data_IF_502390263213
#
_entry.id   IF_502390263213
#
_cell.length_a   1.000
_cell.length_b   1.000
_cell.length_c   1.000
_cell.angle_alpha   90.00
_cell.angle_beta   90.00
_cell.angle_gamma   90.00
#
_symmetry.space_group_name_H-M   'P 1'
#
loop_
_entity.id
_entity.type
_entity.pdbx_description
1 polymer ?
#
# COMPACT_ATOMS: atom_id res chain seq x y z
N UNK A 1 12.28 14.48 -8.50
CA UNK A 1 13.16 13.69 -7.79
C UNK A 1 12.24 12.29 -7.33
N UNK A 2 12.86 11.76 -8.42
CA UNK A 2 12.47 9.98 -8.05
C UNK A 2 13.65 9.40 -7.55
N UNK A 3 13.22 9.16 -6.45
CA UNK A 3 13.56 8.32 -5.18
C UNK A 3 15.42 8.53 -4.95
N UNK A 4 16.40 9.09 -5.72
CA UNK A 4 18.13 9.37 -5.37
C UNK A 4 18.02 10.38 -4.36
N UNK A 5 17.10 11.09 -3.89
CA UNK A 5 17.41 12.25 -3.12
C UNK A 5 18.29 13.12 -4.14
N UNK A 6 17.95 13.43 -4.97
CA UNK A 6 19.19 14.40 -6.13
C UNK A 6 18.02 15.15 -6.62
N UNK A 7 17.95 16.56 -5.62
CA UNK A 7 17.18 18.11 -5.67
C UNK A 7 17.58 18.76 -7.08
N UNK A 8 16.61 19.74 -7.56
CA UNK A 8 17.37 20.65 -8.78
C UNK A 8 19.01 21.01 -8.45
N UNK A 9 18.84 21.10 -7.15
CA UNK A 9 20.49 22.24 -7.03
C UNK A 9 21.50 21.17 -7.37
N UNK A 10 21.14 19.65 -7.33
CA UNK A 10 22.27 18.18 -7.21
C UNK A 10 21.92 18.04 -8.84
N UNK A 11 21.06 18.28 -9.57
CA UNK A 11 21.13 18.06 -10.88
C UNK A 11 21.74 19.62 -11.70
N UNK A 12 21.41 20.18 -11.19
CA UNK A 12 22.06 21.52 -11.75
C UNK A 12 23.56 21.61 -11.57
N UNK A 13 24.34 20.91 -10.84
CA UNK A 13 25.64 21.16 -10.41
C UNK A 13 26.33 19.71 -11.45
N UNK A 14 25.12 18.90 -11.63
CA UNK A 14 25.97 17.48 -12.23
C UNK A 14 25.85 18.13 -13.61
N UNK A 15 24.76 18.92 -14.49
CA UNK A 15 24.61 19.12 -15.35
C UNK A 15 25.89 20.45 -16.12
N UNK A 16 26.09 21.48 -15.04
CA UNK A 16 27.15 21.98 -15.28
C UNK A 16 28.53 21.77 -14.96
N UNK A 17 28.33 20.68 -14.36
CA UNK A 17 30.34 19.75 -14.57
C UNK A 17 30.08 18.78 -15.78
N UNK A 18 29.13 18.79 -16.77
CA UNK A 18 28.86 18.43 -17.76
C UNK A 18 28.87 19.38 -19.38
N UNK A 19 29.10 20.34 -18.71
CA UNK A 19 28.84 21.29 -19.64
C UNK A 19 27.46 21.61 -20.46
N UNK A 20 26.62 21.46 -19.37
CA UNK A 20 25.09 21.35 -20.27
C UNK A 20 24.27 22.33 -19.49
N UNK A 21 23.69 23.17 -20.06
CA UNK A 21 22.85 24.49 -19.62
C UNK A 21 21.95 23.77 -18.40
N UNK A 22 21.80 24.63 -17.12
CA UNK A 22 20.86 24.09 -16.20
C UNK A 22 19.45 24.37 -16.70
N UNK A 23 19.03 23.35 -15.81
CA UNK A 23 17.00 23.63 -15.62
C UNK A 23 16.53 23.71 -15.05
N UNK A 24 15.24 24.64 -15.20
CA UNK A 24 14.13 25.17 -14.26
C UNK A 24 13.84 24.38 -13.61
N UNK A 25 13.64 24.68 -12.17
CA UNK A 25 12.95 24.09 -11.40
C UNK A 25 11.65 23.34 -11.39
N UNK A 26 10.76 24.82 -12.37
CA UNK A 26 8.97 24.00 -12.77
C UNK A 26 9.51 23.16 -13.64
N UNK A 27 10.38 23.38 -14.79
CA UNK A 27 10.54 21.95 -15.97
C UNK A 27 10.80 20.82 -15.32
N UNK A 28 12.01 21.02 -14.30
CA UNK A 28 12.43 19.02 -13.36
C UNK A 28 11.29 18.74 -12.82
N UNK A 29 9.85 19.88 -12.11
CA UNK A 29 8.80 19.22 -11.32
C UNK A 29 7.94 18.87 -12.74
N UNK A 30 7.40 19.11 -14.25
CA UNK A 30 7.10 19.18 -14.75
C UNK A 30 7.24 17.64 -15.38
N UNK A 31 8.44 17.54 -15.44
CA UNK A 31 8.89 16.05 -16.07
C UNK A 31 8.95 14.71 -14.96
N UNK A 32 9.15 15.10 -13.63
CA UNK A 32 8.68 14.47 -12.50
C UNK A 32 7.66 14.11 -12.38
N UNK A 33 6.29 14.84 -12.71
CA UNK A 33 5.24 14.12 -11.85
C UNK A 33 4.72 13.51 -13.98
N UNK A 34 4.94 13.64 -14.94
CA UNK A 34 5.32 12.73 -15.91
C UNK A 34 5.82 11.53 -16.02
N UNK A 35 6.85 11.29 -15.54
CA UNK A 35 7.60 10.32 -15.42
C UNK A 35 6.90 9.66 -13.81
N UNK A 36 6.57 10.04 -13.02
CA UNK A 36 5.74 9.88 -12.02
C UNK A 36 4.70 8.82 -12.37
N UNK A 37 4.00 9.56 -13.12
CA UNK A 37 2.57 8.50 -13.48
C UNK A 37 2.97 7.63 -14.34
N UNK A 38 3.71 7.14 -15.06
CA UNK A 38 4.50 5.93 -15.45
C UNK A 38 4.92 5.00 -14.92
N UNK A 39 5.74 5.11 -13.86
CA UNK A 39 6.26 4.78 -12.85
C UNK A 39 5.19 3.87 -11.96
N UNK A 40 4.25 4.66 -11.28
CA UNK A 40 2.85 4.62 -10.70
C UNK A 40 2.34 3.55 -11.52
N UNK A 41 2.06 3.31 -12.78
CA UNK A 41 1.12 2.73 -13.34
C UNK A 41 1.62 1.16 -13.60
N UNK A 42 3.35 1.53 -13.48
CA UNK A 42 4.13 0.26 -13.72
C UNK A 42 4.05 -0.48 -12.25
N UNK A 43 4.22 0.59 -11.24
CA UNK A 43 4.17 -0.26 -10.37
C UNK A 43 2.65 -1.11 -9.73
N UNK A 44 1.46 -0.19 -9.72
CA UNK A 44 0.37 -1.01 -9.84
C UNK A 44 -0.02 -2.52 -10.62
N UNK A 45 0.85 -2.47 -12.15
CA UNK A 45 0.75 -3.49 -12.83
C UNK A 45 1.58 -4.43 -12.57
N UNK A 46 2.86 -4.59 -11.67
CA UNK A 46 3.68 -5.26 -11.34
C UNK A 46 3.06 -5.80 -9.77
N UNK A 47 2.01 -5.13 -8.95
CA UNK A 47 1.38 -5.57 -7.98
C UNK A 47 0.74 -6.45 -8.38
N UNK A 48 -0.53 -6.21 -8.92
CA UNK A 48 -1.36 -7.16 -9.39
C UNK A 48 -0.79 -8.80 -9.90
N UNK A 49 0.34 -8.73 -11.23
CA UNK A 49 1.19 -10.22 -11.37
C UNK A 49 1.79 -10.43 -9.90
N UNK A 50 2.21 -9.66 -9.51
CA UNK A 50 2.68 -10.40 -7.87
C UNK A 50 1.40 -11.23 -6.69
N UNK A 51 0.18 -10.40 -6.66
CA UNK A 51 -1.17 -10.93 -6.10
C UNK A 51 -1.35 -12.40 -6.36
N UNK A 52 -1.23 -12.35 -8.39
CA UNK A 52 -1.83 -13.50 -9.13
C UNK A 52 -1.01 -14.91 -8.45
N UNK A 53 0.37 -14.53 -9.06
CA UNK A 53 1.26 -15.18 -8.48
C UNK A 53 1.10 -16.23 -7.31
N UNK A 54 1.19 -15.16 -6.01
CA UNK A 54 1.16 -15.46 -4.24
C UNK A 54 -0.42 -16.60 -4.44
N UNK A 55 -1.19 -16.15 -4.75
CA UNK A 55 -2.37 -16.66 -5.11
C UNK A 55 -2.36 -18.17 -5.33
N UNK A 56 -1.75 -18.38 -6.49
CA UNK A 56 -1.34 -19.74 -6.85
C UNK A 56 -0.48 -20.34 -6.20
N UNK A 57 1.00 -19.49 -5.71
CA UNK A 57 1.46 -20.53 -4.73
C UNK A 57 1.10 -20.59 -3.64
N UNK A 58 -0.29 -20.06 -2.56
CA UNK A 58 -1.01 -20.39 -1.82
C UNK A 58 -1.73 -21.22 -1.59
N UNK A 59 -2.65 -21.57 -2.77
CA UNK A 59 -2.91 -22.59 -3.68
C UNK A 59 -2.30 -23.87 -3.53
N UNK A 60 -1.20 -24.04 -4.14
CA UNK A 60 -0.30 -25.05 -3.92
C UNK A 60 0.31 -25.17 -2.93
N UNK A 61 0.51 -24.84 -1.91
CA UNK A 61 1.20 -24.75 -0.62
C UNK A 61 -0.10 -25.88 0.23
N UNK A 62 -1.03 -25.45 0.09
CA UNK A 62 -2.85 -25.93 0.99
C UNK A 62 -3.00 -27.33 -0.05
N UNK A 63 -2.22 -27.77 -1.03
CA UNK A 63 -2.56 -28.99 -1.91
C UNK A 63 -1.26 -29.83 -1.30
N UNK A 64 -0.31 -29.25 -0.69
CA UNK A 64 0.89 -30.24 -0.05
C UNK A 64 0.63 -30.50 0.67
N UNK A 65 -0.20 -29.71 1.99
CA UNK A 65 -0.42 -30.11 3.13
C UNK A 65 -1.80 -31.31 3.50
N UNK A 66 -2.60 -31.06 2.38
CA UNK A 66 -3.26 -32.30 2.73
C UNK A 66 -2.55 -33.95 1.71
N UNK A 67 -1.72 -34.50 2.82
CA UNK A 67 -1.83 -35.89 1.98
C UNK A 67 -3.39 -36.51 1.29
N UNK A 68 -3.06 -37.14 0.62
CA UNK A 68 -4.50 -37.75 -0.28
C UNK A 68 -5.37 -38.32 0.58
N UNK A 69 -6.49 -37.48 1.38
CA UNK A 69 -7.64 -38.52 2.16
C UNK A 69 -8.53 -38.89 1.07
N UNK A 70 -8.33 -40.15 0.90
CA UNK A 70 -9.00 -41.48 -0.05
C UNK A 70 -10.18 -41.08 0.77
N UNK A 71 -11.28 -40.51 0.05
CA UNK A 71 -12.45 -40.86 0.13
C UNK A 71 -12.94 -42.37 0.65
N UNK A 72 -13.14 -42.79 1.52
CA UNK A 72 -13.72 -44.26 2.29
C UNK A 72 -13.83 -43.69 4.05
N UNK A 73 -15.19 -43.22 4.38
CA UNK A 73 -14.94 -43.28 5.83
C UNK A 73 -14.88 -41.63 6.56
N UNK A 74 -15.76 -41.07 6.67
CA UNK A 74 -16.20 -40.39 7.42
C UNK A 74 -18.26 -40.34 7.95
N UNK A 75 -18.14 -41.22 8.89
CA UNK A 75 -19.33 -41.49 9.86
C UNK A 75 -19.73 -40.07 10.22
N UNK A 76 -21.45 -39.64 10.12
CA UNK A 76 -21.95 -38.84 10.24
C UNK A 76 -22.79 -38.75 12.19
N UNK A 77 -21.88 -38.66 12.90
CA UNK A 77 -22.25 -38.30 13.89
C UNK A 77 -21.80 -37.02 14.95
N UNK A 78 -21.57 -35.96 15.03
CA UNK A 78 -22.23 -35.36 16.49
C UNK A 78 -22.43 -34.07 16.24
N UNK A 79 -23.23 -33.24 16.36
CA UNK A 79 -23.63 -32.06 17.04
C UNK A 79 -23.24 -31.87 18.18
N UNK A 80 -23.23 -30.63 18.55
CA UNK A 80 -22.80 -29.79 19.98
C UNK A 80 -22.94 -28.32 19.76
N UNK A 81 -24.17 -27.96 20.11
CA UNK A 81 -24.53 -27.21 20.79
C UNK A 81 -24.14 -25.52 20.40
N UNK A 82 -24.20 -24.30 20.72
CA UNK A 82 -24.15 -23.07 20.69
C UNK A 82 -24.57 -22.72 22.05
N UNK A 83 -23.82 -21.76 22.64
CA UNK A 83 -24.61 -21.40 23.78
C UNK A 83 -24.36 -19.62 23.23
N UNK A 84 -25.33 -18.97 23.60
CA UNK A 84 -26.02 -17.59 22.94
C UNK A 84 -25.82 -16.57 24.48
N UNK A 85 -24.50 -15.61 23.90
CA UNK A 85 -24.60 -14.68 24.75
C UNK A 85 -24.97 -12.38 23.93
N UNK A 86 -26.14 -12.26 23.78
CA UNK A 86 -26.26 -11.00 23.24
C UNK A 86 -25.81 -9.69 23.73
N UNK A 87 -24.94 -9.15 23.18
CA UNK A 87 -24.88 -7.51 23.39
C UNK A 87 -25.33 -7.25 22.04
N UNK A 88 -26.35 -6.09 22.24
CA UNK A 88 -26.51 -5.33 20.92
C UNK A 88 -26.02 -4.10 21.34
N UNK A 89 -25.17 -3.85 20.47
CA UNK A 89 -25.09 -2.16 19.50
C UNK A 89 -24.61 -1.86 18.12
N UNK A 90 -25.92 -1.67 17.95
CA UNK A 90 -26.30 -0.80 16.59
C UNK A 90 -25.51 0.27 16.28
N UNK A 91 -24.18 -0.04 15.53
CA UNK A 91 -23.29 1.04 14.40
C UNK A 91 -23.07 0.12 12.85
N UNK A 92 -23.47 0.48 11.76
CA UNK A 92 -23.54 -0.37 10.60
C UNK A 92 -22.12 -0.69 10.30
N UNK A 93 -22.36 -2.16 10.57
CA UNK A 93 -21.62 -3.13 10.43
C UNK A 93 -21.49 -3.28 8.37
N UNK A 94 -20.70 -2.87 8.13
CA UNK A 94 -20.03 -3.31 6.72
C UNK A 94 -20.43 -4.99 6.37
N UNK A 95 -21.39 -5.01 5.30
CA UNK A 95 -21.44 -6.12 5.19
C UNK A 95 -20.36 -7.17 4.66
N UNK A 96 -19.85 -8.43 5.43
CA UNK A 96 -18.29 -8.96 5.18
C UNK A 96 -19.09 -9.90 4.23
N UNK A 97 -18.67 -10.33 2.82
CA UNK A 97 -18.95 -11.26 2.20
C UNK A 97 -19.62 -12.53 2.93
N UNK A 98 -20.46 -13.03 2.98
CA UNK A 98 -21.07 -14.14 3.63
C UNK A 98 -20.43 -15.13 3.24
N UNK A 99 -20.15 -15.50 1.64
CA UNK A 99 -19.92 -16.00 1.14
C UNK A 99 -18.19 -16.57 0.61
N UNK A 100 -18.20 -17.12 1.71
CA UNK A 100 -15.83 -17.04 1.27
C UNK A 100 -15.61 -17.93 0.04
N UNK A 101 -16.90 -18.48 -0.56
CA UNK A 101 -16.93 -19.41 -1.94
C UNK A 101 -16.22 -18.90 -2.65
N UNK A 102 -14.55 -18.48 -2.89
CA UNK A 102 -13.73 -18.36 -3.83
C UNK A 102 -12.32 -17.40 -3.50
N UNK A 103 -12.81 -17.58 -2.12
CA UNK A 103 -11.63 -16.39 -1.85
C UNK A 103 -10.40 -16.70 -1.70
N UNK A 104 -9.10 -16.82 -1.67
CA UNK A 104 -7.96 -17.35 -1.08
C UNK A 104 -7.38 -16.78 0.02
N UNK A 105 -6.86 -16.89 1.53
CA UNK A 105 -6.44 -16.19 1.52
C UNK A 105 -4.68 -16.02 1.92
N UNK A 106 -4.35 -14.65 1.50
CA UNK A 106 -3.03 -14.60 1.23
C UNK A 106 -2.40 -14.50 2.73
N UNK A 107 -0.62 -14.94 2.74
CA UNK A 107 -0.42 -14.66 3.80
C UNK A 107 0.67 -13.73 3.17
N UNK A 108 0.87 -12.68 4.12
CA UNK A 108 1.62 -11.50 3.49
C UNK A 108 2.40 -10.99 5.02
N UNK A 109 3.60 -10.38 4.91
CA UNK A 109 3.61 -9.30 5.96
C UNK A 109 3.39 -8.19 5.23
N UNK A 110 4.06 -7.02 6.26
CA UNK A 110 4.10 -5.73 6.27
C UNK A 110 4.60 -4.88 6.62
N UNK A 111 4.95 -3.07 6.26
CA UNK A 111 5.96 -2.73 6.42
C UNK A 111 5.94 -1.37 6.21
N UNK A 112 6.12 -0.20 7.08
CA UNK A 112 5.82 1.12 6.89
C UNK A 112 6.68 1.95 7.19
N UNK A 113 7.01 3.08 6.21
CA UNK A 113 8.43 4.14 6.88
C UNK A 113 7.51 6.15 6.62
N UNK A 114 8.59 6.03 7.37
CA UNK A 114 7.90 7.74 7.06
C UNK A 114 9.26 8.34 6.15
N UNK A 115 8.86 9.80 5.26
CA UNK A 115 10.21 10.09 4.72
C UNK A 115 9.94 11.32 6.17
N UNK A 116 11.22 11.53 6.64
CA UNK A 116 11.42 12.74 7.12
C UNK A 116 13.35 13.61 6.15
N UNK A 117 12.83 14.47 6.57
CA UNK A 117 13.70 15.23 6.15
C UNK A 117 13.97 16.21 7.20
N UNK A 118 15.56 15.83 8.06
CA UNK A 118 16.54 16.16 9.03
C UNK A 118 15.83 16.53 10.81
N UNK A 119 16.71 16.12 11.40
CA UNK A 119 17.17 16.61 12.43
C UNK A 119 16.42 15.29 13.46
N UNK A 120 16.86 14.10 14.49
CA UNK A 120 15.90 12.82 14.50
C UNK A 120 14.86 13.23 15.81
N UNK A 121 14.75 15.02 15.93
CA UNK A 121 13.70 15.32 17.34
C UNK A 121 12.63 16.08 16.72
N UNK A 122 12.23 15.83 15.43
CA UNK A 122 10.68 15.97 15.13
C UNK A 122 9.91 14.76 14.77
N UNK A 123 8.71 14.56 15.48
CA UNK A 123 7.76 13.17 15.55
C UNK A 123 6.45 13.65 14.43
N UNK A 124 6.97 14.41 13.85
CA UNK A 124 5.82 14.41 12.94
C UNK A 124 5.91 14.62 11.23
N UNK A 125 6.00 13.50 10.65
CA UNK A 125 6.40 13.25 9.04
C UNK A 125 4.73 13.41 8.44
N UNK A 126 4.89 14.44 7.41
CA UNK A 126 4.13 14.84 6.59
C UNK A 126 3.51 13.79 5.96
N UNK A 127 4.50 13.15 5.53
CA UNK A 127 3.93 11.59 4.40
C UNK A 127 4.53 10.88 4.96
N UNK A 128 4.05 9.55 4.47
CA UNK A 128 4.27 8.15 5.49
C UNK A 128 4.22 7.11 3.97
N UNK A 129 4.99 5.98 3.60
CA UNK A 129 4.20 5.45 2.78
C UNK A 129 4.22 3.50 3.36
N UNK A 130 3.84 1.96 2.68
CA UNK A 130 3.59 1.22 3.24
C UNK A 130 3.18 0.40 2.27
N UNK A 131 4.21 -0.96 2.36
CA UNK A 131 4.13 -2.08 1.84
C UNK A 131 3.45 -3.57 2.30
N UNK A 132 2.67 -4.59 1.42
CA UNK A 132 2.62 -5.57 1.76
C UNK A 132 3.03 -6.32 0.71
N UNK A 133 3.92 -7.75 1.44
CA UNK A 133 5.14 -8.03 0.56
C UNK A 133 4.21 -9.98 1.01
N UNK A 134 4.53 -10.16 -0.23
CA UNK A 134 3.51 -11.67 -0.05
C UNK A 134 4.79 -12.96 0.91
N UNK A 135 3.87 -13.34 1.21
CA UNK A 135 5.15 -14.67 2.57
C UNK A 135 5.61 -16.03 1.47
N UNK A 136 4.69 -16.48 0.04
CA UNK A 136 5.42 -17.15 -0.83
C UNK A 136 6.01 -16.68 -1.72
N UNK A 137 5.42 -15.54 -3.03
CA UNK A 137 6.24 -15.30 -3.48
C UNK A 137 7.42 -13.93 -3.18
N UNK A 138 7.22 -13.65 -1.53
CA UNK A 138 8.76 -12.92 -1.64
C UNK A 138 8.36 -11.73 -2.36
N UNK A 139 7.34 -10.97 -3.14
CA UNK A 139 7.03 -9.81 -3.79
C UNK A 139 5.89 -8.95 -3.57
N UNK A 140 6.16 -7.71 -3.52
CA UNK A 140 5.32 -6.64 -3.00
C UNK A 140 3.66 -6.63 -3.92
N UNK A 141 2.64 -6.98 -2.93
CA UNK A 141 1.24 -7.11 -3.48
C UNK A 141 1.14 -6.23 -3.28
N UNK A 142 1.06 -4.99 -2.52
CA UNK A 142 0.34 -4.07 -2.82
C UNK A 142 1.20 -2.62 -2.05
N UNK A 143 1.18 -1.76 -2.40
CA UNK A 143 1.70 -0.22 -1.35
C UNK A 143 0.57 0.51 -1.30
N UNK A 144 0.99 1.69 -0.55
CA UNK A 144 0.08 2.67 -0.15
C UNK A 144 0.77 3.75 0.14
N UNK A 145 0.97 4.94 -0.03
CA UNK A 145 1.03 6.25 0.72
C UNK A 145 0.06 7.32 0.64
N UNK A 146 0.42 7.88 2.21
CA UNK A 146 -0.96 8.74 2.85
C UNK A 146 0.32 10.29 2.93
N UNK A 147 -0.62 11.26 2.73
CA UNK A 147 0.37 12.61 2.59
C UNK A 147 -0.88 13.47 3.25
N UNK A 148 -0.29 14.01 4.21
CA UNK A 148 -1.00 15.35 5.29
C UNK A 148 -0.70 16.89 4.49
N UNK A 149 0.35 17.26 3.73
CA UNK A 149 0.43 18.44 3.32
C UNK A 149 0.33 18.49 2.21
N UNK A 150 -0.35 19.50 1.10
CA UNK A 150 -0.22 20.41 -0.22
C UNK A 150 -0.22 21.42 -0.35
N UNK A 151 0.78 22.08 -0.63
CA UNK A 151 0.99 23.28 -1.06
C UNK A 151 0.31 24.12 -1.67
N UNK A 152 -0.38 23.72 -2.38
CA UNK A 152 -1.64 24.25 -3.53
C UNK A 152 -2.95 24.30 -2.61
N UNK A 153 -2.97 23.53 -1.55
CA UNK A 153 -4.33 23.47 -0.39
C UNK A 153 -4.16 24.87 0.46
N UNK A 154 -2.79 24.42 0.53
CA UNK A 154 -2.51 25.54 1.99
C UNK A 154 -2.44 27.50 1.86
N UNK A 155 -2.46 27.41 0.47
CA UNK A 155 -2.72 28.82 -0.20
C UNK A 155 -3.70 28.90 -0.86
N UNK A 156 -4.96 28.40 -0.17
CA UNK A 156 -6.34 27.99 -0.52
C UNK A 156 -6.80 27.87 -1.93
N UNK A 157 -6.13 26.60 -2.71
CA UNK A 157 -6.60 26.44 -3.84
C UNK A 157 -7.65 25.10 -3.63
N UNK A 158 -8.36 24.81 -4.34
CA UNK A 158 -9.30 23.98 -4.41
C UNK A 158 -8.66 22.74 -4.33
N UNK A 159 -8.81 21.17 -4.19
CA UNK A 159 -8.41 20.28 -4.34
C UNK A 159 -8.76 19.54 -6.40
N UNK A 160 -9.22 20.11 -6.53
CA UNK A 160 -10.37 19.92 -7.79
C UNK A 160 -8.73 20.62 -8.86
N UNK A 161 -8.41 21.74 -8.72
CA UNK A 161 -7.74 22.95 -9.25
C UNK A 161 -6.29 22.69 -9.49
N UNK A 162 -5.85 21.46 -9.18
CA UNK A 162 -4.40 20.51 -9.24
C UNK A 162 -4.33 19.24 -9.36
N UNK A 163 -3.14 18.66 -9.10
CA UNK A 163 -2.62 17.56 -8.54
C UNK A 163 -2.78 17.13 -6.91
N UNK A 164 -3.49 17.65 -6.34
CA UNK A 164 -4.06 16.85 -5.31
C UNK A 164 -3.48 15.76 -4.79
N UNK A 165 -2.44 15.48 -3.90
CA UNK A 165 -2.31 14.27 -3.04
C UNK A 165 -2.67 14.11 -1.65
N UNK A 166 -3.30 15.46 -1.37
CA UNK A 166 -3.62 15.29 0.13
C UNK A 166 -4.68 14.27 0.21
N UNK A 167 -4.20 13.15 0.65
CA UNK A 167 -5.57 12.10 1.20
C UNK A 167 -5.04 11.48 3.08
N UNK A 168 -4.80 12.18 3.95
CA UNK A 168 -4.36 11.82 4.91
C UNK A 168 -4.87 13.20 6.14
N UNK A 169 -5.54 13.20 7.09
CA UNK A 169 -5.84 14.08 8.35
C UNK A 169 -5.62 13.84 9.64
N UNK A 170 -5.31 12.67 9.96
CA UNK A 170 -5.21 12.14 11.31
C UNK A 170 -3.29 12.02 11.72
N UNK A 171 -2.91 11.67 12.87
CA UNK A 171 -1.64 11.92 12.94
C UNK A 171 -0.82 10.97 12.25
N UNK A 172 0.43 11.29 11.92
CA UNK A 172 1.22 10.85 11.32
C UNK A 172 1.20 8.98 11.99
N UNK A 173 1.49 9.20 12.95
CA UNK A 173 1.32 7.60 13.87
C UNK A 173 0.40 6.89 13.03
N UNK A 174 -0.76 7.45 12.67
CA UNK A 174 -1.64 6.36 12.32
C UNK A 174 -1.50 6.34 11.12
N UNK A 175 -1.00 6.99 10.04
CA UNK A 175 -0.33 6.51 8.63
C UNK A 175 -0.59 5.29 8.93
N UNK A 176 0.52 4.25 9.23
CA UNK A 176 0.97 3.20 9.34
C UNK A 176 -0.37 2.21 9.45
N UNK A 177 -1.29 1.99 10.24
CA UNK A 177 -2.48 1.19 10.35
C UNK A 177 -3.17 1.48 9.55
N UNK A 178 -3.64 2.95 9.50
CA UNK A 178 -4.71 3.17 8.12
C UNK A 178 -4.01 2.33 6.34
N UNK A 179 -3.38 2.70 6.37
CA UNK A 179 -2.42 1.86 5.08
C UNK A 179 -2.35 0.74 5.22
N UNK A 180 -2.24 -0.37 6.00
CA UNK A 180 -2.54 -2.06 6.83
C UNK A 180 -3.32 -2.04 6.55
N UNK A 181 -4.56 -1.60 7.03
CA UNK A 181 -6.07 -1.87 6.64
C UNK A 181 -6.61 -1.86 5.03
N UNK A 182 -6.47 -0.47 4.64
CA UNK A 182 -6.74 -0.21 3.51
C UNK A 182 -6.33 -1.23 2.29
N UNK A 183 -4.94 -2.04 2.69
CA UNK A 183 -4.66 -3.09 1.53
C UNK A 183 -4.78 -4.50 2.37
N UNK A 184 -5.14 -4.64 3.61
CA UNK A 184 -5.41 -5.85 3.68
C UNK A 184 -7.06 -6.41 3.47
N UNK A 185 -7.67 -5.77 3.30
CA UNK A 185 -9.17 -6.02 3.19
C UNK A 185 -9.71 -6.03 1.77
#
# INVERSE_FOLDING_TARGET
MIDTGIGEVQVNTFLSALDIHPVSKSLLKRHERDAGLAIERLAKESCQKSIQLERQLTIASERSNFPTVNSSNVDQSAGSKFDELSHNDTEEMRDWPTDWSGMVPLKASYDAGWQKRGTGHCYNSLTGHGSLIGYYSGLVLAYATRTKKCTMCEKGHEPSDHDCRLNFDRSAKAMEPDMAVSRCV
#
